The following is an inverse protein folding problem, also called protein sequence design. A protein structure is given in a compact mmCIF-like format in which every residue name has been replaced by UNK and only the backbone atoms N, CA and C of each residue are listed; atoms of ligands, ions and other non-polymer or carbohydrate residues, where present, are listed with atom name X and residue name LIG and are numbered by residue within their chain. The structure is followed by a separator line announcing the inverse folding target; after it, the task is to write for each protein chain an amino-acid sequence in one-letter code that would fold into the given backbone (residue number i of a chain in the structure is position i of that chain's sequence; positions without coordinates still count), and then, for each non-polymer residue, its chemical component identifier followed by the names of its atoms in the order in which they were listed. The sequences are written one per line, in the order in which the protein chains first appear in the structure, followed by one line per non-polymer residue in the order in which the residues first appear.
data_IF_934125875785
#
_entry.id   IF_934125875785
#
_cell.length_a   1.000
_cell.length_b   1.000
_cell.length_c   1.000
_cell.angle_alpha   90.00
_cell.angle_beta   90.00
_cell.angle_gamma   90.00
#
_symmetry.space_group_name_H-M   'P 1'
#
loop_
_entity.id
_entity.type
_entity.pdbx_description
1 polymer ?
#
# COMPACT_ATOMS: atom_id res chain seq x y z
N UNK A 1 3.93 -1.70 18.48
CA UNK A 1 4.12 -0.41 17.41
C UNK A 1 4.49 -0.63 16.12
N UNK A 2 3.82 -0.28 14.94
CA UNK A 2 4.39 -0.88 13.86
C UNK A 2 4.44 0.79 13.10
N UNK A 3 5.47 0.72 11.99
CA UNK A 3 5.60 1.59 10.98
C UNK A 3 4.93 2.07 9.75
N UNK A 4 3.95 2.69 10.53
CA UNK A 4 2.34 2.82 9.86
C UNK A 4 1.42 1.94 10.30
N UNK A 5 0.39 2.17 9.20
CA UNK A 5 -0.87 1.23 8.92
C UNK A 5 -1.65 1.04 7.68
N UNK A 6 -2.88 0.11 7.82
CA UNK A 6 -3.34 -0.19 6.50
C UNK A 6 -4.69 -0.09 6.78
N UNK A 7 -5.29 0.19 5.67
CA UNK A 7 -6.94 -0.08 5.89
C UNK A 7 -7.44 -1.39 6.29
N UNK A 8 -8.30 -1.93 6.98
CA UNK A 8 -8.88 -3.49 7.15
C UNK A 8 -9.04 -4.12 6.01
N UNK A 9 -9.36 -3.49 4.51
CA UNK A 9 -9.29 -3.94 3.19
C UNK A 9 -8.18 -3.86 2.33
N UNK A 10 -7.03 -3.84 2.98
CA UNK A 10 -5.87 -3.75 2.24
C UNK A 10 -4.66 -4.79 3.21
N UNK A 11 -4.21 -5.41 1.74
CA UNK A 11 -3.46 -6.59 2.44
C UNK A 11 -1.30 -5.85 2.51
N UNK A 12 -0.67 -6.30 3.36
CA UNK A 12 0.21 -5.99 3.49
C UNK A 12 1.12 -7.73 3.13
N UNK A 13 2.27 -7.24 1.79
CA UNK A 13 2.79 -8.28 0.70
C UNK A 13 3.64 -7.90 0.99
N UNK A 14 4.80 -8.45 0.49
CA UNK A 14 6.31 -8.37 0.00
C UNK A 14 7.32 -8.79 1.15
N UNK A 15 8.01 -8.29 1.44
CA UNK A 15 8.83 -8.19 2.58
C UNK A 15 7.81 -7.80 4.36
N UNK A 16 6.70 -7.42 3.85
CA UNK A 16 5.71 -7.11 5.02
C UNK A 16 5.78 -5.59 5.70
N UNK A 17 5.07 -5.12 6.69
CA UNK A 17 5.34 -4.45 7.24
C UNK A 17 6.69 -4.40 8.39
N UNK A 18 7.49 -3.72 9.15
CA UNK A 18 8.48 -3.76 10.24
C UNK A 18 7.21 -3.17 11.48
N UNK A 19 7.49 -3.67 12.46
CA UNK A 19 6.79 -3.98 14.13
C UNK A 19 7.83 -4.24 14.87
N UNK A 20 7.47 -3.62 15.98
CA UNK A 20 7.81 -3.98 17.19
C UNK A 20 7.08 -3.96 18.44
N UNK A 21 7.30 -4.86 19.30
CA UNK A 21 6.61 -5.54 20.83
C UNK A 21 7.54 -5.09 21.66
N UNK A 22 6.93 -4.17 22.49
CA UNK A 22 7.65 -4.22 23.99
C UNK A 22 7.09 -4.86 24.98
N UNK A 23 7.62 -5.55 25.82
CA UNK A 23 6.70 -6.55 27.00
C UNK A 23 7.25 -5.97 28.29
N UNK A 24 6.66 -5.25 28.59
CA UNK A 24 6.81 -4.48 30.20
C UNK A 24 7.26 -5.39 31.43
N UNK A 25 8.30 -5.05 31.84
CA UNK A 25 8.30 -5.99 33.38
C UNK A 25 8.79 -7.18 32.71
N UNK A 26 9.82 -7.42 31.64
CA UNK A 26 9.66 -8.86 31.61
C UNK A 26 10.37 -9.68 32.71
N UNK A 27 10.19 -10.92 33.32
CA UNK A 27 10.75 -11.88 34.20
C UNK A 27 11.81 -12.35 33.51
N UNK A 28 12.16 -12.65 32.39
CA UNK A 28 13.53 -13.24 31.84
C UNK A 28 13.08 -13.23 30.15
N UNK A 29 14.54 -12.69 29.63
CA UNK A 29 14.54 -12.68 28.05
C UNK A 29 14.35 -13.99 27.41
N UNK A 30 13.87 -14.31 26.30
CA UNK A 30 14.69 -15.18 25.39
C UNK A 30 15.57 -15.30 24.98
N UNK A 31 16.26 -16.64 24.85
CA UNK A 31 16.81 -16.97 23.45
C UNK A 31 17.11 -16.98 22.24
N UNK A 32 17.88 -16.27 21.65
CA UNK A 32 17.72 -16.50 19.83
C UNK A 32 16.84 -17.23 19.31
N UNK A 33 17.13 -18.76 19.90
CA UNK A 33 16.11 -19.97 19.39
C UNK A 33 15.54 -19.76 20.15
N UNK A 34 14.21 -19.51 21.14
CA UNK A 34 13.06 -19.38 21.74
C UNK A 34 12.37 -18.35 20.75
N UNK A 35 13.28 -17.14 20.22
CA UNK A 35 12.48 -16.49 19.35
C UNK A 35 11.76 -16.96 18.00
N UNK A 36 13.05 -17.91 17.15
CA UNK A 36 13.04 -18.42 16.44
C UNK A 36 11.97 -19.29 16.16
N UNK A 37 11.64 -20.41 17.44
CA UNK A 37 10.38 -21.50 17.69
C UNK A 37 9.49 -20.56 17.75
N UNK A 38 9.31 -19.29 18.44
CA UNK A 38 8.58 -18.75 18.51
C UNK A 38 7.67 -18.10 17.21
N UNK A 39 8.22 -17.82 16.25
CA UNK A 39 8.45 -17.26 14.94
C UNK A 39 7.49 -18.01 14.18
N UNK A 40 7.77 -19.81 14.08
CA UNK A 40 7.39 -21.18 13.49
C UNK A 40 6.31 -21.26 14.26
N UNK A 41 5.87 -21.24 15.60
CA UNK A 41 4.53 -21.50 15.78
C UNK A 41 3.63 -20.45 15.61
N UNK A 42 4.05 -19.40 15.50
CA UNK A 42 3.16 -18.19 15.03
C UNK A 42 2.92 -18.24 13.88
N UNK A 43 3.44 -18.73 12.60
CA UNK A 43 3.26 -18.91 11.19
C UNK A 43 2.49 -19.96 11.25
N UNK A 44 2.49 -20.91 11.84
CA UNK A 44 2.09 -22.42 11.77
C UNK A 44 0.27 -22.12 12.20
N UNK A 45 0.47 -21.39 13.30
CA UNK A 45 -1.35 -21.01 13.50
C UNK A 45 -1.95 -20.22 12.71
N UNK A 46 -1.47 -19.16 12.32
CA UNK A 46 -2.42 -18.19 11.74
C UNK A 46 -2.70 -18.58 10.61
N UNK A 47 -3.07 -19.75 9.64
CA UNK A 47 -3.96 -20.27 8.61
C UNK A 47 -3.37 -19.79 7.00
N UNK A 48 -2.74 -19.29 7.11
CA UNK A 48 -2.42 -18.04 6.22
C UNK A 48 -2.68 -16.47 6.43
N UNK A 49 -2.86 -15.80 6.83
CA UNK A 49 -3.25 -14.77 6.92
C UNK A 49 -2.03 -13.74 7.54
N UNK A 50 -1.79 -14.08 8.55
CA UNK A 50 -0.79 -13.37 8.77
C UNK A 50 0.51 -14.09 8.92
N UNK A 51 1.57 -13.74 8.26
CA UNK A 51 3.35 -14.12 8.41
C UNK A 51 3.93 -13.34 9.25
N UNK A 52 4.99 -14.06 10.16
CA UNK A 52 5.74 -13.24 10.93
C UNK A 52 7.60 -13.39 10.35
N UNK A 53 8.22 -12.60 9.89
CA UNK A 53 9.57 -12.96 9.13
C UNK A 53 10.11 -11.89 9.93
N UNK A 54 11.63 -12.27 10.31
CA UNK A 54 12.97 -11.63 11.35
C UNK A 54 12.47 -11.50 12.66
N UNK A 55 11.56 -12.27 13.16
CA UNK A 55 11.77 -12.16 14.68
C UNK A 55 12.99 -12.35 15.82
N UNK A 56 12.90 -10.78 16.02
CA UNK A 56 14.61 -10.86 17.12
C UNK A 56 14.34 -9.98 18.16
N UNK A 57 14.93 -9.67 18.81
CA UNK A 57 14.85 -9.20 20.16
C UNK A 57 15.80 -8.01 19.58
N UNK A 58 15.10 -6.71 19.73
CA UNK A 58 15.65 -5.44 18.63
C UNK A 58 16.55 -4.79 20.58
N UNK A 59 17.26 -3.90 19.86
CA UNK A 59 17.37 -2.65 20.98
C UNK A 59 16.64 -1.57 20.51
N UNK A 60 17.08 -0.29 21.50
CA UNK A 60 16.06 1.05 21.29
C UNK A 60 16.82 1.74 20.29
N UNK A 61 17.78 1.56 19.83
CA UNK A 61 18.12 2.21 18.67
C UNK A 61 17.25 1.46 17.00
N UNK A 62 17.54 0.16 16.86
CA UNK A 62 16.31 0.05 16.26
C UNK A 62 15.28 -0.35 16.33
N UNK A 63 14.14 -0.15 17.40
CA UNK A 63 13.37 0.31 17.53
C UNK A 63 13.07 2.26 17.15
N UNK A 64 13.31 3.10 17.49
CA UNK A 64 13.47 4.22 17.06
C UNK A 64 13.57 4.12 15.52
N UNK A 65 14.72 3.85 15.18
CA UNK A 65 14.29 3.14 13.28
C UNK A 65 13.18 2.89 12.80
N UNK A 66 12.28 1.91 13.53
CA UNK A 66 11.37 1.47 13.02
C UNK A 66 10.21 2.65 12.74
N UNK A 67 10.54 3.39 14.28
CA UNK A 67 9.25 4.41 14.27
C UNK A 67 9.21 5.53 13.02
N UNK A 68 10.85 6.07 12.91
CA UNK A 68 11.16 6.83 12.11
C UNK A 68 10.74 6.45 10.06
N UNK A 69 10.67 5.18 9.93
CA UNK A 69 10.56 4.33 8.83
C UNK A 69 9.08 4.79 8.57
N UNK A 70 8.43 5.25 9.27
CA UNK A 70 6.94 4.93 9.03
C UNK A 70 6.48 6.51 8.18
N UNK A 71 7.59 7.22 7.83
CA UNK A 71 7.46 8.75 7.92
C UNK A 71 7.96 9.33 6.66
N UNK A 72 9.44 8.55 6.56
CA UNK A 72 10.23 8.84 5.63
C UNK A 72 10.48 7.89 4.39
N UNK A 73 10.21 6.46 4.36
CA UNK A 73 10.34 5.66 3.15
C UNK A 73 9.17 5.57 2.45
N UNK A 74 9.81 5.68 0.83
CA UNK A 74 8.71 5.08 0.56
C UNK A 74 8.05 4.12 0.39
N UNK A 75 6.27 3.61 -0.47
CA UNK A 75 6.17 2.62 -0.43
C UNK A 75 5.42 2.49 -2.13
N UNK A 76 5.60 0.89 -1.92
CA UNK A 76 5.03 0.41 -3.08
C UNK A 76 3.77 -0.23 -2.96
N UNK A 77 2.90 0.10 -4.15
CA UNK A 77 0.95 -0.63 -3.95
C UNK A 77 1.52 -1.46 -5.46
N UNK A 78 -0.15 -2.39 -4.90
CA UNK A 78 -0.60 -2.19 -6.55
C UNK A 78 -2.08 -2.63 -5.89
N UNK A 79 -2.63 -2.09 -7.20
CA UNK A 79 -4.05 -1.55 -6.81
C UNK A 79 -4.62 -2.26 -8.16
N UNK A 80 -5.75 -3.09 -7.93
CA UNK A 80 -7.18 -3.61 -9.34
C UNK A 80 -8.03 -2.56 -9.41
N UNK A 81 -7.60 -1.61 -10.64
CA UNK A 81 -8.91 -0.29 -10.92
C UNK A 81 -9.62 -0.42 -12.05
N UNK A 82 -10.46 0.21 -12.24
CA UNK A 82 -10.95 -0.08 -12.91
C UNK A 82 -11.45 1.87 -13.47
N UNK A 83 -11.53 1.93 -14.94
CA UNK A 83 -11.88 3.00 -15.58
C UNK A 83 -13.18 3.09 -16.49
N UNK A 84 -13.89 4.07 -16.58
CA UNK A 84 -15.34 4.39 -17.54
C UNK A 84 -15.21 3.91 -18.60
N UNK A 85 -13.83 4.26 -19.65
CA UNK A 85 -13.84 4.10 -20.59
C UNK A 85 -12.41 2.80 -20.73
N UNK A 86 -12.54 1.69 -21.83
CA UNK A 86 -11.41 0.91 -21.95
C UNK A 86 -10.42 1.41 -21.90
N UNK A 87 -8.70 1.10 -21.57
CA UNK A 87 -7.93 1.89 -21.22
C UNK A 87 -7.24 1.29 -22.59
N UNK A 88 -6.31 1.80 -23.19
CA UNK A 88 -5.51 2.12 -24.20
C UNK A 88 -4.30 1.41 -24.01
N UNK A 89 -3.16 0.71 -24.63
CA UNK A 89 -1.64 0.80 -24.12
C UNK A 89 -1.40 2.00 -24.60
N UNK A 90 -1.66 3.08 -25.21
CA UNK A 90 -0.82 4.46 -25.29
C UNK A 90 -1.42 5.12 -23.68
N UNK A 91 -2.49 5.01 -23.23
CA UNK A 91 -2.70 4.93 -21.84
C UNK A 91 -1.93 4.80 -20.89
N UNK A 92 -1.55 3.42 -21.17
CA UNK A 92 -0.36 2.80 -20.02
C UNK A 92 0.80 3.28 -20.39
N UNK A 93 1.44 3.59 -21.46
CA UNK A 93 2.48 4.26 -21.64
C UNK A 93 2.68 5.23 -20.78
N UNK A 94 1.58 6.47 -21.31
CA UNK A 94 1.42 7.92 -20.82
C UNK A 94 1.67 7.92 -19.46
N UNK A 95 0.74 7.11 -18.73
CA UNK A 95 0.99 6.31 -17.33
C UNK A 95 2.44 6.38 -16.75
N UNK A 96 2.57 5.74 -17.31
CA UNK A 96 4.31 5.28 -17.08
C UNK A 96 5.19 6.22 -16.99
N UNK A 97 5.08 7.35 -18.32
CA UNK A 97 5.81 8.46 -18.36
C UNK A 97 5.29 9.67 -17.61
N UNK A 98 4.32 9.85 -17.03
CA UNK A 98 4.04 10.89 -16.31
C UNK A 98 4.67 11.05 -14.74
N UNK A 99 5.23 10.11 -14.28
CA UNK A 99 6.19 10.10 -13.19
C UNK A 99 7.75 10.76 -13.76
N UNK A 100 8.38 11.41 -12.07
CA UNK A 100 7.32 11.70 -11.28
C UNK A 100 6.31 12.56 -11.16
N UNK A 101 5.49 12.28 -10.69
CA UNK A 101 4.18 13.34 -10.54
C UNK A 101 3.72 13.68 -8.81
N UNK A 102 4.04 15.28 -8.57
CA UNK A 102 3.23 16.21 -7.84
C UNK A 102 2.04 15.78 -7.45
N UNK A 103 1.36 15.41 -6.63
CA UNK A 103 -0.50 15.68 -6.25
C UNK A 103 -0.37 16.42 -5.14
N UNK A 104 -1.61 17.32 -5.33
CA UNK A 104 -2.01 18.02 -3.86
C UNK A 104 -3.10 17.25 -3.83
N UNK A 105 -3.36 16.55 -2.78
CA UNK A 105 -4.47 15.87 -1.81
C UNK A 105 -4.66 16.71 -0.57
N UNK A 106 -5.94 17.03 -0.76
CA UNK A 106 -6.47 17.45 0.62
C UNK A 106 -7.11 16.10 1.49
N UNK A 107 -7.46 16.57 2.58
CA UNK A 107 -7.46 15.46 3.59
C UNK A 107 -8.60 14.72 3.46
N UNK A 108 -8.45 13.29 3.31
CA UNK A 108 -9.61 12.54 2.58
C UNK A 108 -11.07 12.26 3.19
N UNK A 109 -12.21 12.62 2.47
CA UNK A 109 -13.59 12.89 3.29
C UNK A 109 -13.54 11.71 4.37
N UNK A 110 -13.25 10.26 3.89
CA UNK A 110 -13.25 9.18 4.67
C UNK A 110 -12.72 9.45 6.10
N UNK A 111 -11.73 10.33 5.94
CA UNK A 111 -10.77 10.63 6.92
C UNK A 111 -10.34 11.84 7.91
N UNK A 112 -11.60 13.15 7.67
CA UNK A 112 -11.69 14.24 7.92
C UNK A 112 -12.22 14.77 9.51
N UNK A 113 -12.84 13.12 10.26
CA UNK A 113 -13.58 13.13 11.00
C UNK A 113 -12.31 12.89 12.39
N UNK A 114 -11.19 12.14 11.81
CA UNK A 114 -10.06 12.16 12.73
C UNK A 114 -8.76 13.01 12.51
N UNK A 115 -8.81 13.78 11.35
CA UNK A 115 -7.69 14.74 10.56
C UNK A 115 -7.97 16.40 10.70
N UNK A 116 -7.49 17.24 10.41
CA UNK A 116 -6.81 17.99 10.78
C UNK A 116 -7.33 18.23 8.64
N UNK A 117 -8.23 19.31 8.23
CA UNK A 117 -8.33 19.28 7.11
C UNK A 117 -7.40 20.33 6.66
N UNK A 118 -6.80 19.75 5.74
CA UNK A 118 -5.49 20.51 4.97
C UNK A 118 -4.94 20.19 3.67
N UNK A 119 -4.67 20.52 2.33
CA UNK A 119 -4.22 19.61 1.71
C UNK A 119 -2.41 19.75 1.56
N UNK A 120 -1.82 18.50 1.42
CA UNK A 120 -0.55 17.91 1.42
C UNK A 120 -0.11 17.60 -0.08
N UNK A 121 1.32 18.06 -0.39
CA UNK A 121 1.63 17.55 -1.78
C UNK A 121 2.50 16.17 -1.38
N UNK A 122 2.15 15.63 -2.45
CA UNK A 122 2.76 14.00 -2.01
C UNK A 122 3.12 13.61 -3.83
N UNK A 123 4.51 13.31 -3.52
CA UNK A 123 4.70 12.28 -4.97
C UNK A 123 4.35 11.09 -4.94
N UNK A 124 4.44 10.71 -6.00
CA UNK A 124 4.03 9.46 -6.87
C UNK A 124 5.06 9.50 -7.57
N UNK A 125 6.55 8.80 -7.31
CA UNK A 125 7.87 8.88 -7.95
C UNK A 125 7.55 7.67 -9.38
N UNK A 126 6.81 7.08 -9.27
CA UNK A 126 6.84 5.90 -10.53
C UNK A 126 5.46 5.32 -10.60
N UNK A 127 4.75 5.03 -11.66
CA UNK A 127 3.50 4.58 -11.69
C UNK A 127 3.62 3.49 -13.09
N UNK A 128 2.89 2.01 -13.34
CA UNK A 128 3.01 1.36 -14.45
C UNK A 128 1.41 0.55 -14.55
N UNK A 129 0.78 0.70 -15.39
CA UNK A 129 -0.49 -0.47 -15.54
C UNK A 129 -0.81 -1.11 -17.20
N UNK A 130 -0.59 -2.19 -16.25
CA UNK A 130 -1.84 -3.47 -17.21
C UNK A 130 -3.18 -3.63 -17.57
N UNK A 131 -3.24 -3.88 -18.46
CA UNK A 131 -4.46 -4.39 -18.56
C UNK A 131 -4.80 -5.54 -17.39
N UNK A 132 -6.40 -6.22 -17.31
CA UNK A 132 -6.84 -7.18 -16.20
C UNK A 132 -7.79 -7.69 -17.08
N UNK A 133 -6.99 -8.91 -17.44
CA UNK A 133 -8.39 -9.87 -18.49
C UNK A 133 -8.96 -10.78 -16.87
N UNK A 134 -10.19 -10.33 -16.97
CA UNK A 134 -11.02 -11.46 -16.02
C UNK A 134 -11.72 -12.11 -16.67
N UNK A 135 -11.38 -13.78 -16.75
CA UNK A 135 -12.06 -14.68 -17.51
C UNK A 135 -13.45 -15.00 -17.54
N UNK A 136 -14.05 -14.91 -18.03
CA UNK A 136 -15.61 -15.44 -17.94
C UNK A 136 -16.37 -16.46 -17.39
N UNK A 137 -16.64 -15.66 -16.65
CA UNK A 137 -17.30 -17.06 -15.66
C UNK A 137 -16.78 -16.82 -13.90
N UNK A 138 -15.39 -16.21 -13.95
CA UNK A 138 -14.89 -15.61 -12.45
C UNK A 138 -15.54 -14.72 -11.74
N UNK A 139 -16.57 -14.47 -11.52
CA UNK A 139 -17.44 -13.36 -10.58
C UNK A 139 -18.01 -12.23 -11.60
N UNK A 140 -17.45 -12.17 -12.78
CA UNK A 140 -18.07 -10.96 -13.13
C UNK A 140 -19.49 -10.74 -13.05
N UNK A 141 -19.53 -9.73 -12.99
CA UNK A 141 -21.08 -9.66 -12.42
C UNK A 141 -22.07 -8.83 -13.22
N UNK A 142 -21.45 -8.04 -14.40
CA UNK A 142 -22.10 -7.73 -15.71
C UNK A 142 -21.24 -8.08 -16.76
N UNK A 143 -21.52 -6.83 -18.12
CA UNK A 143 -20.75 -6.95 -19.29
C UNK A 143 -19.53 -6.05 -18.95
N UNK A 144 -19.57 -5.49 -18.13
CA UNK A 144 -18.73 -3.78 -17.74
C UNK A 144 -17.56 -4.99 -17.65
N UNK A 145 -17.70 -6.01 -16.65
CA UNK A 145 -16.36 -6.71 -16.04
C UNK A 145 -15.36 -7.69 -17.00
N UNK A 146 -16.11 -7.82 -18.36
CA UNK A 146 -15.75 -8.71 -19.43
C UNK A 146 -15.35 -7.67 -20.57
N UNK A 147 -15.36 -6.47 -20.34
CA UNK A 147 -15.59 -5.68 -21.87
C UNK A 147 -13.63 -4.83 -21.32
N UNK A 148 -12.72 -5.37 -20.47
CA UNK A 148 -11.46 -4.75 -20.20
C UNK A 148 -11.40 -3.33 -19.64
N UNK A 149 -12.50 -3.13 -19.12
CA UNK A 149 -12.40 -1.92 -17.91
C UNK A 149 -11.49 -1.87 -17.17
N UNK A 150 -10.97 -3.21 -16.70
CA UNK A 150 -10.41 -3.43 -15.68
C UNK A 150 -8.71 -3.42 -15.64
N UNK A 151 -7.83 -2.95 -15.02
CA UNK A 151 -6.19 -2.71 -15.34
C UNK A 151 -5.57 -2.98 -13.83
N UNK A 152 -4.20 -3.33 -13.59
CA UNK A 152 -3.69 -3.45 -12.46
C UNK A 152 -2.93 -2.28 -12.71
N UNK A 153 -2.66 -0.97 -11.95
CA UNK A 153 -1.73 -0.10 -11.41
C UNK A 153 -0.97 -0.61 -10.42
N UNK A 154 0.67 -0.29 -10.80
CA UNK A 154 1.40 -0.36 -9.54
C UNK A 154 2.06 0.95 -9.29
N UNK A 155 2.40 1.42 -8.14
CA UNK A 155 2.87 2.85 -7.57
C UNK A 155 4.31 2.46 -6.99
N UNK A 156 4.50 3.39 -6.86
CA UNK A 156 5.54 4.10 -5.75
C UNK A 156 5.39 5.31 -5.22
N UNK A 157 5.19 5.67 -4.25
CA UNK A 157 4.92 6.88 -3.34
C UNK A 157 5.59 7.27 -1.90
N UNK A 158 5.50 8.69 -2.13
CA UNK A 158 5.92 9.11 -0.71
C UNK A 158 5.07 8.90 0.45
N UNK A 159 5.72 8.35 1.26
CA UNK A 159 4.84 7.76 2.84
C UNK A 159 3.94 8.97 2.91
N UNK A 160 2.70 8.45 3.15
CA UNK A 160 1.41 8.80 3.69
C UNK A 160 0.31 9.71 2.61
N UNK A 161 1.04 9.22 1.11
CA UNK A 161 0.04 9.22 0.01
C UNK A 161 -1.23 8.58 0.03
N UNK A 162 -2.38 9.07 0.03
CA UNK A 162 -3.53 8.18 -0.13
C UNK A 162 -4.16 8.05 -1.65
N UNK A 163 -3.82 6.16 -1.83
CA UNK A 163 -3.34 5.81 -2.77
C UNK A 163 -4.65 5.63 -3.45
N UNK A 164 -6.33 5.37 -2.43
CA UNK A 164 -7.51 5.50 -2.96
C UNK A 164 -7.96 6.63 -3.38
N UNK A 165 -7.54 8.05 -2.81
CA UNK A 165 -7.82 8.87 -3.25
C UNK A 165 -7.26 9.78 -4.67
N UNK A 166 -6.08 9.27 -4.49
CA UNK A 166 -5.06 9.17 -5.69
C UNK A 166 -6.41 8.76 -7.14
N UNK A 167 -6.41 7.18 -7.00
CA UNK A 167 -7.07 6.77 -7.95
C UNK A 167 -8.46 7.52 -8.23
N UNK A 168 -9.58 7.62 -6.93
CA UNK A 168 -10.93 8.01 -7.61
C UNK A 168 -11.26 9.35 -7.94
N UNK A 169 -10.16 10.15 -7.46
CA UNK A 169 -10.06 11.97 -7.55
C UNK A 169 -10.59 12.30 -5.98
N UNK A 170 -11.42 11.61 -4.97
CA UNK A 170 -12.05 12.04 -3.87
C UNK A 170 -13.01 13.54 -4.02
N UNK A 171 -13.77 13.21 -4.78
CA UNK A 171 -14.74 14.51 -5.85
C UNK A 171 -14.25 15.95 -5.99
N UNK A 172 -12.47 15.96 -6.78
CA UNK A 172 -12.10 17.10 -6.76
C UNK A 172 -11.06 17.73 -5.28
N UNK A 173 -10.85 16.51 -4.59
CA UNK A 173 -9.65 17.13 -3.39
C UNK A 173 -8.43 16.22 -3.51
N UNK A 174 -8.40 15.25 -4.87
CA UNK A 174 -7.24 15.59 -5.12
C UNK A 174 -7.16 15.52 -6.60
N UNK A 175 -5.43 16.04 -6.92
CA UNK A 175 -5.12 16.64 -8.14
C UNK A 175 -4.08 16.56 -8.82
N UNK A 176 -3.35 16.64 -9.41
CA UNK A 176 -4.00 15.28 -10.58
C UNK A 176 -4.05 13.70 -9.77
N UNK A 177 -5.70 13.73 -10.32
CA UNK A 177 -5.79 11.96 -9.93
C UNK A 177 -5.67 11.40 -11.46
N UNK A 178 -5.41 9.81 -10.77
CA UNK A 178 -5.72 8.49 -12.04
C UNK A 178 -7.24 9.34 -13.29
N UNK A 179 -7.79 9.84 -12.44
CA UNK A 179 -8.89 9.86 -13.49
C UNK A 179 -8.98 11.00 -14.18
N UNK A 180 -8.13 12.48 -13.67
CA UNK A 180 -7.17 13.39 -14.09
C UNK A 180 -6.50 12.81 -15.50
N UNK A 181 -5.74 12.36 -15.08
CA UNK A 181 -4.59 11.10 -15.87
C UNK A 181 -5.25 10.91 -17.59
N UNK A 182 -6.39 9.89 -16.79
CA UNK A 182 -6.99 8.88 -17.94
C UNK A 182 -7.93 10.21 -18.90
N UNK A 183 -8.37 11.24 -18.23
CA UNK A 183 -9.41 11.49 -18.90
C UNK A 183 -11.02 10.83 -18.86
N UNK A 184 -10.54 10.17 -17.26
CA UNK A 184 -12.33 9.16 -17.46
C UNK A 184 -12.87 9.58 -15.97
N UNK A 185 -13.90 9.15 -15.24
CA UNK A 185 -13.83 8.12 -13.81
C UNK A 185 -13.05 6.89 -14.28
N UNK A 186 -12.50 6.99 -12.62
CA UNK A 186 -12.04 5.69 -12.05
C UNK A 186 -11.77 5.30 -10.68
N UNK A 187 -12.13 3.99 -10.50
CA UNK A 187 -12.18 3.30 -9.34
C UNK A 187 -10.97 2.41 -9.06
N UNK A 188 -11.07 2.17 -7.49
CA UNK A 188 -10.26 1.51 -7.11
C UNK A 188 -11.34 0.05 -6.35
N UNK A 189 -10.92 -1.25 -6.78
CA UNK A 189 -11.49 -2.41 -6.35
C UNK A 189 -10.50 -3.01 -4.75
N UNK A 190 -9.38 -2.88 -5.35
CA UNK A 190 -8.28 -4.11 -4.39
C UNK A 190 -7.12 -3.08 -4.17
N UNK A 191 -6.60 -3.37 -2.85
CA UNK A 191 -5.32 -2.60 -2.94
C UNK A 191 -4.15 -3.40 -1.73
N UNK A 192 -2.71 -3.28 -2.38
CA UNK A 192 -2.18 -3.66 -1.92
C UNK A 192 -1.22 -3.26 -1.58
N UNK A 193 -0.60 -3.32 -0.18
CA UNK A 193 1.10 -2.94 -0.43
C UNK A 193 1.67 -3.62 -0.83
N UNK A 194 2.60 -3.44 -1.65
CA UNK A 194 3.85 -4.33 -2.34
C UNK A 194 5.10 -4.43 -1.72
N UNK A 195 5.54 -3.35 -1.01
CA UNK A 195 6.87 -3.08 -0.52
C UNK A 195 6.70 -1.66 0.49
N UNK A 196 7.32 -1.84 1.55
CA UNK A 196 8.22 -0.67 2.61
C UNK A 196 9.43 -0.34 2.11
N UNK A 197 10.33 0.55 1.80
CA UNK A 197 11.15 0.98 1.28
C UNK A 197 12.15 1.36 2.36
N UNK A 198 12.67 0.36 3.40
CA UNK A 198 13.02 0.85 4.76
C UNK A 198 14.52 0.42 4.67
N UNK A 199 15.39 0.65 3.64
CA UNK A 199 16.64 0.65 3.58
C UNK A 199 17.47 -0.82 4.32
N UNK A 200 16.65 -2.04 4.18
CA UNK A 200 17.46 -3.38 4.84
C UNK A 200 17.50 -3.19 6.78
N UNK A 201 16.32 -1.94 7.03
CA UNK A 201 15.77 -1.78 8.35
C UNK A 201 16.77 -3.55 9.06
N UNK A 202 16.20 -4.70 8.84
CA UNK A 202 15.72 -5.83 9.40
C UNK A 202 16.34 -6.95 8.98
N UNK A 203 17.23 -6.38 8.02
CA UNK A 203 18.06 -7.31 7.09
C UNK A 203 19.34 -8.36 7.98
N UNK A 204 19.20 -7.91 8.94
CA UNK A 204 20.70 -8.40 9.92
C UNK A 204 20.00 -9.95 10.39
#
# INVERSE_FOLDING_TARGET
MSSGREDIDVRMLGSGRPFALQIAEPRWLPSPDAVRSLQDRLNAQQQGFVEVRHLSLLDAATVEAIKKSSSEHQKSYAAVCWAARKPTPADFAALAAAGPLVVAQQTPVRVLHRRSNAVRERTVYSMSAHALVLEAGAGARDQTDADGHWFVLRLTTQAGTYIKEFVHGDMGRTSPSLGDLLGCETRIAFLDVTDVHDDGLLDH
#
